data_IF_062104223897
#
_entry.id   IF_062104223897
#
_cell.length_a   1.000
_cell.length_b   1.000
_cell.length_c   1.000
_cell.angle_alpha   90.00
_cell.angle_beta   90.00
_cell.angle_gamma   90.00
#
_symmetry.space_group_name_H-M   'P 1'
#
loop_
_entity.id
_entity.type
_entity.pdbx_description
1 polymer ?
#
# COMPACT_ATOMS: atom_id res chain seq x y z
N UNK A 1 -47.10 1.14 -13.79
CA UNK A 1 -46.75 0.91 -12.47
C UNK A 1 -46.39 2.75 -11.79
N UNK A 2 -46.99 2.76 -11.10
CA UNK A 2 -46.18 4.32 -10.94
C UNK A 2 -44.90 4.68 -10.76
N UNK A 3 -44.42 5.60 -11.49
CA UNK A 3 -43.14 5.69 -11.11
C UNK A 3 -42.20 5.86 -9.92
N UNK A 4 -42.70 6.02 -8.98
CA UNK A 4 -42.55 6.28 -7.20
C UNK A 4 -42.30 5.36 -6.46
N UNK A 5 -43.51 3.95 -7.24
CA UNK A 5 -43.47 2.06 -6.80
C UNK A 5 -42.12 1.76 -7.35
N UNK A 6 -41.72 2.27 -8.92
CA UNK A 6 -40.42 1.64 -9.17
C UNK A 6 -39.49 1.89 -8.34
N UNK A 7 -39.66 3.43 -8.46
CA UNK A 7 -38.41 4.12 -7.71
C UNK A 7 -38.17 2.97 -5.83
N UNK A 8 -39.20 3.16 -5.25
CA UNK A 8 -38.96 2.22 -3.82
C UNK A 8 -39.06 0.93 -3.85
N UNK A 9 -39.24 0.13 -5.16
CA UNK A 9 -38.45 -1.08 -5.46
C UNK A 9 -37.26 -1.78 -5.52
N UNK A 10 -36.70 -0.57 -6.26
CA UNK A 10 -35.27 0.07 -6.78
C UNK A 10 -34.96 -0.07 -5.47
N UNK A 11 -34.81 0.63 -4.14
CA UNK A 11 -34.35 1.18 -3.12
C UNK A 11 -34.69 -0.25 -1.88
N UNK A 12 -35.49 -0.42 -1.92
CA UNK A 12 -35.83 -1.65 -0.99
C UNK A 12 -34.99 -2.75 -1.67
N UNK A 13 -34.71 -3.48 -2.60
CA UNK A 13 -34.13 -4.16 -3.70
C UNK A 13 -32.92 -3.54 -3.18
N UNK A 14 -32.13 -2.24 -3.35
CA UNK A 14 -30.54 -2.18 -2.69
C UNK A 14 -30.47 -2.63 -1.57
N UNK A 15 -31.42 -1.79 -0.69
CA UNK A 15 -31.30 -2.40 1.16
C UNK A 15 -30.97 -3.89 1.42
N UNK A 16 -32.20 -5.11 1.01
CA UNK A 16 -32.74 -6.17 0.93
C UNK A 16 -31.02 -7.01 0.52
N UNK A 17 -30.37 -6.38 -1.00
CA UNK A 17 -29.07 -7.17 -1.80
C UNK A 17 -28.27 -6.56 -0.75
N UNK A 18 -27.52 -5.44 -0.23
CA UNK A 18 -26.83 -5.27 1.15
C UNK A 18 -27.15 -6.15 2.44
N UNK A 19 -28.29 -6.26 2.63
CA UNK A 19 -28.88 -7.57 4.03
C UNK A 19 -28.01 -8.81 3.73
N UNK A 20 -28.57 -9.08 2.39
CA UNK A 20 -28.07 -10.72 2.31
C UNK A 20 -27.06 -11.05 1.39
N UNK A 21 -26.19 -9.98 0.86
CA UNK A 21 -24.84 -10.05 0.45
C UNK A 21 -24.15 -9.40 1.12
N UNK A 22 -23.76 -9.47 1.81
CA UNK A 22 -22.32 -8.82 3.14
C UNK A 22 -20.95 -9.09 2.05
N UNK A 23 -21.13 -7.88 1.66
CA UNK A 23 -19.39 -7.43 1.29
C UNK A 23 -18.41 -6.80 2.31
N UNK A 24 -17.98 -8.05 3.17
CA UNK A 24 -16.79 -7.47 4.49
C UNK A 24 -15.51 -7.53 4.09
N UNK A 25 -14.87 -6.61 4.44
CA UNK A 25 -13.60 -6.62 4.46
C UNK A 25 -12.94 -7.58 4.73
N UNK A 26 -11.22 -7.72 4.17
CA UNK A 26 -10.99 -8.99 5.20
C UNK A 26 -10.19 -8.63 6.38
N UNK A 27 -10.40 -9.40 7.34
CA UNK A 27 -9.91 -8.98 8.83
C UNK A 27 -9.10 -7.93 8.93
N UNK A 28 -9.36 -7.28 10.19
CA UNK A 28 -7.73 -6.81 10.41
C UNK A 28 -6.60 -7.50 10.86
N UNK A 29 -5.79 -6.92 10.93
CA UNK A 29 -4.65 -7.16 11.46
C UNK A 29 -3.20 -6.74 11.99
N UNK A 30 -3.83 -5.11 12.13
CA UNK A 30 -2.94 -4.15 12.59
C UNK A 30 -3.96 -3.03 13.57
N UNK A 31 -3.20 -2.32 13.94
CA UNK A 31 -3.08 -1.01 15.18
C UNK A 31 -4.54 -0.05 14.44
N UNK A 32 -4.62 -0.33 13.18
CA UNK A 32 -5.83 0.49 12.17
C UNK A 32 -7.34 0.51 12.48
N UNK A 33 -7.69 -0.02 13.59
CA UNK A 33 -9.19 -0.71 13.89
C UNK A 33 -9.77 0.77 13.42
N UNK A 34 -9.67 1.70 13.92
CA UNK A 34 -10.06 3.01 14.20
C UNK A 34 -10.13 3.56 12.49
N UNK A 35 -9.97 2.95 11.62
CA UNK A 35 -9.83 3.38 10.24
C UNK A 35 -11.25 2.57 9.76
N UNK A 36 -11.37 1.35 10.19
CA UNK A 36 -12.83 0.26 10.21
C UNK A 36 -13.48 1.14 10.59
N UNK A 37 -13.80 1.64 11.85
CA UNK A 37 -14.71 2.53 12.62
C UNK A 37 -15.04 3.33 11.81
N UNK A 38 -14.58 4.36 11.62
CA UNK A 38 -14.81 5.56 10.96
C UNK A 38 -15.56 5.43 9.38
N UNK A 39 -14.89 4.20 8.85
CA UNK A 39 -15.70 3.93 7.41
C UNK A 39 -16.94 3.29 7.86
N UNK A 40 -16.97 2.67 9.39
CA UNK A 40 -18.49 2.04 9.52
C UNK A 40 -19.06 2.96 9.93
N UNK A 41 -18.97 4.10 10.83
CA UNK A 41 -19.46 5.53 10.88
C UNK A 41 -20.04 6.23 9.87
N UNK A 42 -19.30 6.22 8.48
CA UNK A 42 -19.28 6.95 7.63
C UNK A 42 -20.56 6.31 6.86
N UNK A 43 -20.50 4.61 6.72
CA UNK A 43 -21.40 4.14 5.53
C UNK A 43 -22.60 4.09 6.21
N UNK A 44 -22.95 3.66 7.76
CA UNK A 44 -24.11 3.89 7.84
C UNK A 44 -25.38 5.28 8.37
N UNK A 45 -24.42 6.49 8.52
CA UNK A 45 -24.55 7.97 8.63
C UNK A 45 -24.72 7.56 7.06
N UNK A 46 -23.98 7.61 5.56
CA UNK A 46 -24.10 7.86 4.43
C UNK A 46 -25.78 7.07 3.58
N UNK A 47 -25.51 5.60 4.42
CA UNK A 47 -26.63 4.76 3.88
C UNK A 47 -27.82 5.89 4.87
N UNK A 48 -28.10 6.29 5.78
CA UNK A 48 -29.46 6.46 6.65
C UNK A 48 -29.34 7.69 5.73
N UNK A 49 -28.64 9.31 5.39
CA UNK A 49 -29.04 10.03 4.49
C UNK A 49 -29.45 9.79 3.21
N UNK A 50 -28.97 8.47 2.53
CA UNK A 50 -29.25 8.31 1.14
C UNK A 50 -30.79 7.82 1.38
N UNK A 51 -30.96 6.54 1.92
CA UNK A 51 -32.49 6.56 2.49
C UNK A 51 -33.49 7.65 2.84
N UNK A 52 -33.07 8.47 3.42
CA UNK A 52 -34.26 9.66 3.94
C UNK A 52 -34.53 10.69 2.38
N UNK A 53 -33.42 10.72 1.93
CA UNK A 53 -33.30 11.55 0.29
C UNK A 53 -34.21 10.79 -0.84
N UNK A 54 -33.91 9.61 -0.52
CA UNK A 54 -34.72 8.65 -1.49
C UNK A 54 -36.48 8.56 -1.25
N UNK A 55 -36.34 8.43 0.07
CA UNK A 55 -37.85 8.42 0.63
C UNK A 55 -38.73 9.79 0.50
N UNK A 56 -38.09 10.68 0.49
CA UNK A 56 -38.31 11.79 0.17
C UNK A 56 -38.53 12.50 -1.15
N UNK A 57 -38.30 11.93 -1.71
CA UNK A 57 -38.18 11.60 -3.38
C UNK A 57 -39.30 10.75 -3.61
N UNK A 58 -39.65 9.57 -3.47
CA UNK A 58 -40.89 9.15 -3.53
C UNK A 58 -42.32 9.56 -3.11
N UNK A 59 -41.57 10.82 -2.07
CA UNK A 59 -43.03 11.46 -1.14
C UNK A 59 -43.20 12.04 -2.07
N UNK A 60 -42.33 13.14 -3.01
CA UNK A 60 -42.34 14.06 -3.96
C UNK A 60 -43.62 13.44 -5.04
N UNK A 61 -42.40 12.43 -5.55
CA UNK A 61 -43.31 11.86 -7.04
C UNK A 61 -44.67 11.34 -7.06
N UNK A 62 -44.76 10.74 -5.53
CA UNK A 62 -46.11 10.26 -5.13
C UNK A 62 -47.37 11.54 -4.80
N UNK A 63 -47.11 12.33 -3.85
CA UNK A 63 -47.85 13.32 -3.24
C UNK A 63 -48.11 14.59 -4.30
N UNK A 64 -47.03 14.71 -5.29
CA UNK A 64 -46.72 16.11 -6.72
C UNK A 64 -47.30 15.20 -7.78
N UNK A 65 -47.48 14.12 -7.59
CA UNK A 65 -47.70 13.50 -9.34
C UNK A 65 -48.77 14.54 -10.09
N UNK A 66 -49.23 14.92 -11.16
CA UNK A 66 -49.65 15.63 -12.35
C UNK A 66 -51.16 15.05 -12.10
N UNK A 67 -52.16 16.18 -11.85
CA UNK A 67 -53.79 16.67 -11.55
C UNK A 67 -54.21 17.16 -12.27
N UNK A 68 -54.99 17.39 -13.59
CA UNK A 68 -55.43 18.26 -14.25
C UNK A 68 -56.27 19.33 -13.69
N UNK A 69 -56.43 19.43 -12.49
CA UNK A 69 -57.16 20.60 -11.67
C UNK A 69 -55.86 21.00 -10.77
N UNK A 70 -55.09 20.51 -10.82
CA UNK A 70 -53.97 21.23 -9.78
C UNK A 70 -53.37 21.93 -10.06
N UNK A 71 -53.45 23.57 -9.77
CA UNK A 71 -52.36 24.70 -9.39
C UNK A 71 -51.18 24.52 -8.62
N UNK A 72 -50.39 24.68 -9.37
CA UNK A 72 -48.56 24.47 -8.84
C UNK A 72 -48.88 25.68 -7.76
N UNK A 73 -48.06 25.50 -6.33
CA UNK A 73 -47.61 26.32 -5.51
C UNK A 73 -46.49 27.19 -6.17
N UNK A 74 -46.49 28.32 -6.05
CA UNK A 74 -45.33 29.17 -6.59
C UNK A 74 -44.52 29.65 -5.36
N UNK A 75 -43.44 28.83 -4.26
CA UNK A 75 -42.16 29.41 -3.73
C UNK A 75 -41.18 29.57 -4.14
N UNK A 76 -40.30 30.09 -4.47
CA UNK A 76 -39.03 29.32 -4.76
C UNK A 76 -38.08 29.79 -3.96
N UNK A 77 -38.41 30.60 -3.06
CA UNK A 77 -37.46 30.69 -1.40
C UNK A 77 -38.14 30.07 -0.03
N UNK A 78 -37.20 30.03 0.58
CA UNK A 78 -37.47 29.62 1.67
C UNK A 78 -36.42 29.83 2.39
N UNK A 79 -36.25 31.11 3.21
CA UNK A 79 -34.90 31.21 3.52
C UNK A 79 -34.75 30.82 5.29
N UNK A 80 -35.75 30.44 5.70
CA UNK A 80 -35.88 29.68 7.16
C UNK A 80 -35.53 28.00 6.57
N UNK A 81 -35.58 27.31 6.28
CA UNK A 81 -35.74 25.87 5.24
C UNK A 81 -33.90 26.16 5.26
N UNK A 82 -33.51 27.01 4.00
CA UNK A 82 -32.25 27.00 3.84
C UNK A 82 -31.25 27.31 4.86
N UNK A 83 -31.78 27.76 5.97
CA UNK A 83 -30.44 28.14 6.79
C UNK A 83 -30.74 26.94 7.56
N UNK A 84 -31.74 26.60 7.86
CA UNK A 84 -31.72 25.10 8.73
C UNK A 84 -31.18 24.13 7.91
N UNK A 85 -31.11 24.04 6.79
CA UNK A 85 -30.54 22.87 6.02
C UNK A 85 -29.06 23.32 5.88
N UNK A 86 -28.42 24.53 5.65
CA UNK A 86 -27.07 25.36 5.54
C UNK A 86 -26.50 24.50 6.92
N UNK A 87 -26.80 24.90 7.97
CA UNK A 87 -26.26 24.68 9.50
C UNK A 87 -26.71 22.79 9.90
N UNK A 88 -27.45 22.06 8.99
CA UNK A 88 -27.71 21.09 9.37
C UNK A 88 -26.89 20.20 8.74
N UNK A 89 -26.50 20.50 7.85
CA UNK A 89 -25.51 19.96 6.86
C UNK A 89 -24.23 20.02 7.12
N UNK A 90 -23.58 21.95 7.61
CA UNK A 90 -22.68 22.04 7.88
C UNK A 90 -21.96 21.40 9.50
N UNK A 91 -22.75 20.99 10.27
CA UNK A 91 -22.77 19.91 11.80
C UNK A 91 -22.56 18.89 11.54
N UNK A 92 -23.60 18.28 10.38
CA UNK A 92 -23.10 16.68 9.51
C UNK A 92 -22.09 16.98 9.31
N UNK A 93 -21.36 17.25 8.41
CA UNK A 93 -20.14 16.91 8.01
C UNK A 93 -18.94 17.33 8.95
N UNK A 94 -18.73 18.44 9.49
CA UNK A 94 -18.20 18.58 10.67
C UNK A 94 -18.30 17.14 11.57
N UNK A 95 -19.10 17.01 11.74
CA UNK A 95 -19.57 15.57 12.96
C UNK A 95 -19.06 14.45 12.25
N UNK A 96 -18.82 13.99 10.52
CA UNK A 96 -18.28 12.57 9.72
C UNK A 96 -16.86 13.62 9.60
N UNK A 97 -16.43 14.31 9.47
CA UNK A 97 -14.78 14.79 9.41
C UNK A 97 -13.94 14.43 10.74
N UNK A 98 -14.50 14.95 11.76
CA UNK A 98 -13.73 15.17 13.44
C UNK A 98 -12.69 13.88 14.23
N UNK A 99 -13.78 12.39 13.47
CA UNK A 99 -13.34 11.05 14.21
C UNK A 99 -11.30 11.01 12.58
N UNK A 100 -12.37 11.38 11.31
CA UNK A 100 -11.00 10.91 10.56
C UNK A 100 -9.73 11.85 10.42
N UNK A 101 -9.90 13.11 11.37
CA UNK A 101 -8.63 13.81 11.20
C UNK A 101 -8.15 13.22 12.78
N UNK A 102 -8.56 12.97 13.53
CA UNK A 102 -7.88 11.99 14.68
C UNK A 102 -7.03 10.77 14.09
N UNK A 103 -7.84 10.09 13.64
CA UNK A 103 -6.89 9.04 12.84
C UNK A 103 -5.93 9.21 11.92
N UNK A 104 -5.98 10.58 11.30
CA UNK A 104 -5.31 11.25 10.43
C UNK A 104 -3.80 11.36 11.07
N UNK A 105 -4.17 12.40 12.46
CA UNK A 105 -3.12 12.65 13.15
C UNK A 105 -2.20 11.30 13.56
N UNK A 106 -2.69 10.44 13.96
CA UNK A 106 -2.48 8.88 14.52
C UNK A 106 -1.55 8.70 12.95
N UNK A 107 -1.96 8.32 12.17
CA UNK A 107 -1.39 8.00 10.64
C UNK A 107 0.26 8.55 10.49
N UNK A 108 0.00 9.61 10.45
CA UNK A 108 1.19 10.97 10.51
C UNK A 108 2.23 10.98 11.33
N UNK A 109 1.88 10.51 12.50
CA UNK A 109 2.81 10.35 13.88
C UNK A 109 3.13 8.89 14.03
N UNK A 110 4.73 8.60 13.17
CA UNK A 110 4.81 7.56 13.54
C UNK A 110 5.93 6.94 14.53
N UNK A 111 5.54 5.80 15.85
CA UNK A 111 6.32 5.46 16.11
C UNK A 111 7.85 5.25 16.36
N UNK A 112 8.25 6.42 17.39
CA UNK A 112 10.10 5.96 17.82
C UNK A 112 10.56 4.98 17.71
N UNK A 113 9.62 3.80 18.12
CA UNK A 113 10.37 2.21 18.07
C UNK A 113 10.14 1.57 16.83
N UNK A 114 9.53 2.05 15.44
CA UNK A 114 9.30 1.79 14.65
C UNK A 114 10.00 1.29 13.93
N UNK A 115 10.77 -0.24 13.72
CA UNK A 115 11.80 -0.61 12.50
C UNK A 115 11.01 -0.60 11.54
N UNK A 116 12.30 0.82 10.41
CA UNK A 116 12.45 1.06 9.54
C UNK A 116 12.80 -0.25 8.20
N UNK A 117 11.70 -0.19 7.26
CA UNK A 117 11.97 -1.52 6.44
C UNK A 117 12.21 -0.88 5.03
N UNK A 118 12.99 -1.14 4.20
CA UNK A 118 13.21 -0.58 2.60
C UNK A 118 12.73 -1.53 1.72
N UNK A 119 11.61 -0.87 1.19
CA UNK A 119 10.72 -1.52 -0.16
C UNK A 119 10.93 -1.06 -1.26
N UNK A 120 11.84 -1.71 -1.77
CA UNK A 120 11.88 -1.40 -3.74
C UNK A 120 11.23 -1.96 -4.44
N UNK A 121 10.51 -1.61 -5.38
CA UNK A 121 9.69 -1.83 -6.23
C UNK A 121 10.16 -1.25 -7.41
N UNK A 122 9.67 -2.12 -8.49
CA UNK A 122 10.43 -2.24 -9.87
C UNK A 122 8.97 -3.18 -10.67
N UNK A 123 9.39 -3.02 -11.99
CA UNK A 123 8.09 -3.81 -12.96
C UNK A 123 8.96 -5.58 -13.28
N UNK A 124 8.30 -5.95 -12.56
CA UNK A 124 7.34 -6.44 -11.61
C UNK A 124 7.48 -7.14 -10.19
N UNK A 125 8.15 -6.35 -9.49
CA UNK A 125 8.65 -7.44 -8.32
C UNK A 125 8.71 -6.09 -6.62
N UNK A 126 9.25 -6.66 -5.56
CA UNK A 126 8.78 -6.40 -4.56
C UNK A 126 10.91 -6.89 -3.92
N UNK A 127 11.30 -5.88 -3.45
CA UNK A 127 12.74 -6.54 -2.78
C UNK A 127 12.84 -5.89 -1.10
N UNK A 128 13.25 -6.07 -0.18
CA UNK A 128 13.54 -5.27 1.00
C UNK A 128 14.58 -5.60 1.61
N UNK A 129 15.23 -4.57 2.83
CA UNK A 129 16.13 -4.03 2.90
C UNK A 129 15.54 -3.95 5.00
N UNK A 130 16.28 -4.68 5.34
CA UNK A 130 16.07 -4.32 7.14
C UNK A 130 17.34 -3.75 7.64
N UNK A 131 17.21 -2.91 8.67
CA UNK A 131 18.44 -2.35 9.57
C UNK A 131 19.57 -3.45 9.76
N UNK A 132 20.77 -3.60 10.00
CA UNK A 132 21.60 -4.86 10.73
C UNK A 132 21.39 -4.80 12.43
N UNK A 133 22.62 -4.50 12.56
CA UNK A 133 22.37 -4.73 14.49
C UNK A 133 22.79 -3.18 15.14
N UNK A 134 22.39 -2.14 13.81
CA UNK A 134 23.09 -0.62 14.34
C UNK A 134 22.06 -0.17 14.33
N UNK A 135 20.87 -0.63 13.94
CA UNK A 135 19.20 -0.25 13.93
C UNK A 135 19.04 0.79 13.05
N UNK A 136 20.09 1.08 11.92
CA UNK A 136 20.22 1.79 10.76
C UNK A 136 20.34 1.25 9.46
N UNK A 137 19.56 1.85 8.54
CA UNK A 137 19.41 1.93 7.11
C UNK A 137 20.93 2.55 6.83
N UNK A 138 21.44 1.98 5.57
CA UNK A 138 22.60 3.02 4.43
C UNK A 138 21.90 3.59 3.65
N UNK A 139 22.64 4.76 3.23
CA UNK A 139 21.92 5.42 2.33
C UNK A 139 22.16 4.78 0.73
N UNK A 140 21.29 5.39 -0.44
CA UNK A 140 20.77 4.45 -1.46
C UNK A 140 20.86 5.61 -2.63
N UNK A 141 21.47 5.08 -3.83
CA UNK A 141 20.88 6.16 -4.75
C UNK A 141 20.82 5.06 -6.29
N UNK A 142 20.05 5.70 -7.02
CA UNK A 142 19.77 4.84 -7.89
C UNK A 142 20.90 4.85 -8.98
N UNK A 143 22.22 5.33 -9.25
CA UNK A 143 22.87 5.31 -9.90
C UNK A 143 24.06 4.41 -9.60
N UNK A 144 24.02 3.94 -8.13
CA UNK A 144 24.74 2.66 -7.77
C UNK A 144 24.07 1.10 -8.42
N UNK A 145 23.09 1.24 -8.65
CA UNK A 145 21.77 0.28 -8.83
C UNK A 145 22.72 -0.84 -10.12
N UNK A 146 23.05 -1.86 -9.51
CA UNK A 146 24.13 -2.73 -10.84
C UNK A 146 23.54 -4.05 -10.51
N UNK A 147 24.48 -5.36 -11.28
CA UNK A 147 24.28 -6.76 -10.62
C UNK A 147 24.35 -7.09 -9.71
N UNK A 148 26.06 -6.44 -9.22
CA UNK A 148 26.55 -6.65 -7.84
C UNK A 148 25.78 -6.06 -6.53
N UNK A 149 25.19 -4.57 -6.43
CA UNK A 149 24.13 -3.83 -5.56
C UNK A 149 23.00 -3.47 -6.35
N UNK A 150 22.17 -4.29 -6.50
CA UNK A 150 20.70 -4.38 -6.74
C UNK A 150 19.99 -2.97 -5.68
N UNK A 151 20.63 -3.06 -4.80
CA UNK A 151 19.67 -1.88 -3.67
C UNK A 151 20.32 -0.93 -3.56
N UNK A 152 21.37 -0.46 -4.30
CA UNK A 152 21.86 0.54 -5.16
C UNK A 152 22.46 1.44 -4.02
N UNK A 153 22.87 0.39 -2.61
CA UNK A 153 23.02 0.91 -1.05
C UNK A 153 25.08 1.73 -1.39
N UNK A 154 25.14 2.45 -0.69
CA UNK A 154 26.35 3.73 -0.83
C UNK A 154 27.51 2.93 -0.08
N UNK A 155 28.44 2.39 -0.79
CA UNK A 155 29.38 1.27 -0.21
C UNK A 155 30.53 2.19 0.60
N UNK A 156 30.62 3.60 0.49
CA UNK A 156 31.49 4.33 1.40
C UNK A 156 30.35 4.61 2.82
N UNK A 157 29.40 4.26 3.19
CA UNK A 157 28.59 4.13 3.99
C UNK A 157 28.45 3.56 5.37
N UNK A 158 29.17 3.41 6.26
CA UNK A 158 29.36 2.75 7.25
C UNK A 158 27.64 1.34 7.42
N UNK A 159 26.72 2.71 7.87
CA UNK A 159 25.65 1.68 7.90
C UNK A 159 25.10 1.23 7.25
N UNK A 160 25.46 1.23 5.72
CA UNK A 160 24.99 0.36 4.74
C UNK A 160 25.22 -1.18 4.82
N UNK A 161 26.23 -1.13 5.38
CA UNK A 161 27.32 -2.53 5.28
C UNK A 161 26.66 -3.96 6.13
N UNK A 162 25.64 -4.11 7.58
CA UNK A 162 25.34 -4.74 7.93
C UNK A 162 24.04 -5.13 7.62
N UNK A 163 22.94 -3.97 6.12
CA UNK A 163 22.10 -4.01 6.13
C UNK A 163 21.79 -5.36 6.09
N UNK A 164 19.96 -6.20 5.97
CA UNK A 164 20.12 -7.10 6.21
C UNK A 164 19.12 -7.30 4.42
N UNK A 165 19.37 -7.78 3.67
CA UNK A 165 18.90 -8.03 2.01
C UNK A 165 18.09 -9.48 2.11
N UNK A 166 16.61 -8.88 2.21
CA UNK A 166 16.24 -9.81 1.28
C UNK A 166 15.74 -10.54 -0.13
N UNK A 167 16.31 -11.17 -0.25
CA UNK A 167 16.21 -11.58 -1.70
C UNK A 167 14.85 -12.34 -2.05
N UNK A 168 13.79 -12.28 -1.66
CA UNK A 168 12.90 -12.74 -1.87
C UNK A 168 11.08 -12.21 -2.53
N UNK A 169 10.02 -12.17 -2.51
CA UNK A 169 8.76 -11.64 -2.45
C UNK A 169 8.10 -11.37 -1.31
N UNK A 170 8.67 -12.97 -0.29
CA UNK A 170 7.96 -12.71 1.04
C UNK A 170 8.79 -11.80 2.07
N UNK A 171 8.27 -10.91 3.06
CA UNK A 171 8.88 -10.69 4.48
C UNK A 171 8.49 -10.73 5.20
N UNK A 172 9.46 -11.24 6.32
CA UNK A 172 8.58 -11.50 7.53
C UNK A 172 8.38 -10.40 8.40
N UNK A 173 7.67 -10.26 9.10
CA UNK A 173 7.73 -9.43 10.46
C UNK A 173 7.41 -9.75 11.72
N UNK A 174 7.40 -9.38 12.82
CA UNK A 174 7.27 -9.66 14.07
C UNK A 174 6.25 -8.87 14.36
N UNK A 175 4.98 -9.55 15.12
CA UNK A 175 4.20 -9.60 15.72
C UNK A 175 3.90 -8.37 16.87
N UNK A 176 2.87 -7.70 17.23
CA UNK A 176 3.36 -6.53 17.58
C UNK A 176 4.27 -5.51 18.10
N UNK A 177 5.18 -5.38 16.77
CA UNK A 177 6.37 -4.21 16.53
C UNK A 177 6.18 -3.39 15.82
N UNK A 178 5.93 -2.35 15.81
CA UNK A 178 5.94 -1.30 14.50
C UNK A 178 6.57 -0.86 14.17
N UNK A 179 6.18 -0.98 12.24
CA UNK A 179 6.56 -0.72 11.28
C UNK A 179 7.17 0.38 10.70
N UNK A 180 7.73 0.85 9.91
CA UNK A 180 7.90 2.21 9.17
C UNK A 180 8.08 1.33 7.42
N UNK A 181 7.29 1.53 6.91
CA UNK A 181 7.51 0.70 5.86
C UNK A 181 7.74 2.43 5.06
N UNK A 182 9.53 2.37 4.70
CA UNK A 182 9.77 3.12 3.13
C UNK A 182 10.25 2.57 2.19
N UNK A 183 9.56 3.74 1.17
CA UNK A 183 8.79 3.20 -0.46
C UNK A 183 9.49 3.69 -1.22
N UNK A 184 10.33 3.00 -2.31
CA UNK A 184 10.83 3.38 -3.47
C UNK A 184 10.53 2.57 -4.55
N UNK A 185 10.93 3.47 -6.04
CA UNK A 185 10.46 3.10 -6.99
C UNK A 185 11.95 3.34 -7.94
N UNK A 186 12.49 2.15 -8.57
CA UNK A 186 13.40 2.43 -9.81
C UNK A 186 13.01 2.57 -11.05
N UNK A 187 11.58 2.43 -11.03
CA UNK A 187 10.93 2.58 -12.64
C UNK A 187 9.79 3.88 -12.58
N UNK A 188 8.52 2.80 -12.32
CA UNK A 188 7.08 3.85 -12.41
C UNK A 188 6.60 3.49 -10.87
N UNK A 189 5.30 4.40 -10.77
CA UNK A 189 4.50 4.18 -9.88
C UNK A 189 4.14 3.08 -9.39
N UNK A 190 4.14 2.75 -7.64
CA UNK A 190 3.80 1.33 -7.27
C UNK A 190 3.75 1.19 -5.90
N UNK A 191 2.40 0.40 -5.31
CA UNK A 191 2.05 0.90 -4.06
C UNK A 191 1.93 -0.11 -3.60
N UNK A 192 2.93 -1.16 -2.92
CA UNK A 192 3.18 -1.92 -1.81
C UNK A 192 1.84 -1.85 -0.71
N UNK A 193 1.31 -2.94 -1.05
CA UNK A 193 -0.10 -2.81 -0.44
C UNK A 193 -0.43 -4.57 0.33
N UNK A 194 -0.87 -4.12 1.76
CA UNK A 194 -1.57 -5.56 2.51
C UNK A 194 -2.51 -5.35 3.27
N UNK A 195 -3.61 -5.50 2.46
CA UNK A 195 -5.26 -4.97 2.53
C UNK A 195 -5.36 -4.83 3.99
N UNK A 196 -5.45 -5.95 4.76
CA UNK A 196 -5.41 -6.14 6.68
C UNK A 196 -5.01 -5.70 7.08
N UNK A 197 -3.32 -4.39 6.56
CA UNK A 197 -2.90 -3.73 7.47
C UNK A 197 -3.52 -2.13 7.21
N UNK A 198 -4.29 -1.90 6.30
CA UNK A 198 -5.04 -0.89 6.26
C UNK A 198 -4.53 0.40 5.77
N UNK A 199 -3.39 0.45 6.02
CA UNK A 199 -2.24 1.49 5.58
C UNK A 199 -1.26 1.49 3.91
N UNK A 200 -1.08 2.26 3.38
CA UNK A 200 -0.70 2.53 1.80
C UNK A 200 -0.32 3.74 1.33
N UNK A 201 0.93 3.94 0.86
CA UNK A 201 1.30 4.43 0.13
C UNK A 201 2.21 4.52 -1.13
N UNK A 202 2.19 5.92 -2.01
CA UNK A 202 2.65 5.25 -3.02
C UNK A 202 4.22 5.50 -2.62
N UNK A 203 5.33 4.49 -3.51
CA UNK A 203 6.00 4.41 -3.56
C UNK A 203 6.45 4.85 -5.77
N UNK A 204 7.07 6.13 -5.35
CA UNK A 204 7.45 7.44 -6.21
C UNK A 204 8.68 7.44 -6.91
N UNK A 205 9.22 7.23 -7.75
CA UNK A 205 10.17 7.40 -8.64
C UNK A 205 11.07 8.52 -7.96
N UNK A 206 12.19 7.91 -7.60
CA UNK A 206 12.98 9.73 -7.09
C UNK A 206 12.69 10.08 -6.07
N UNK A 207 11.55 9.71 -4.94
CA UNK A 207 11.72 10.00 -3.70
C UNK A 207 11.08 9.03 -2.66
N UNK A 208 11.82 8.84 -1.45
CA UNK A 208 11.51 7.63 -0.57
C UNK A 208 10.11 8.47 0.50
N UNK A 209 9.11 7.75 -0.41
CA UNK A 209 7.49 7.78 0.58
C UNK A 209 7.53 7.02 1.79
N UNK A 210 6.79 7.00 3.07
CA UNK A 210 6.52 6.14 3.80
C UNK A 210 5.03 5.88 4.04
N UNK A 211 4.97 5.20 5.23
CA UNK A 211 3.70 4.78 6.01
C UNK A 211 4.33 4.01 7.21
N UNK A 212 3.29 3.67 8.59
CA UNK A 212 3.66 2.71 9.20
C UNK A 212 2.29 1.87 9.79
N UNK A 213 2.55 0.67 10.44
CA UNK A 213 1.64 -0.12 11.16
C UNK A 213 2.43 -0.95 11.88
N UNK A 214 1.55 -1.63 13.05
CA UNK A 214 2.03 -2.66 13.89
C UNK A 214 0.86 -3.54 13.32
N UNK A 215 1.32 -5.06 12.77
CA UNK A 215 0.97 -6.02 12.50
C UNK A 215 0.29 -6.70 14.27
N UNK A 216 -0.89 -6.94 14.41
CA UNK A 216 -0.97 -7.53 16.11
C UNK A 216 -1.38 -9.42 15.83
N UNK A 217 -1.61 -9.45 14.35
CA UNK A 217 -1.89 -10.92 14.18
C UNK A 217 -0.86 -11.64 13.55
N UNK A 218 -0.79 -13.51 13.83
CA UNK A 218 -0.04 -14.02 12.98
C UNK A 218 -0.31 -14.44 12.32
N UNK A 219 0.15 -14.60 10.56
CA UNK A 219 -0.42 -15.25 9.58
C UNK A 219 0.50 -14.83 8.66
N UNK A 220 0.34 -15.16 7.37
CA UNK A 220 0.49 -15.19 6.17
C UNK A 220 -0.79 -14.35 5.17
N UNK A 221 -0.23 -13.13 4.95
CA UNK A 221 -1.09 -12.01 4.25
C UNK A 221 -0.24 -11.92 2.55
N UNK A 222 -1.02 -11.26 1.77
CA UNK A 222 -0.57 -10.97 0.61
C UNK A 222 -0.24 -9.53 0.12
N UNK A 223 0.76 -9.55 -0.48
CA UNK A 223 0.87 -8.22 -0.95
C UNK A 223 0.46 -8.32 -2.29
N UNK A 224 0.06 -6.72 -2.50
CA UNK A 224 -0.69 -6.16 -4.12
C UNK A 224 -0.06 -5.14 -4.27
N UNK A 225 0.26 -4.98 -5.75
CA UNK A 225 0.69 -3.36 -5.95
C UNK A 225 -0.47 -3.14 -6.33
N UNK A 226 -1.02 -1.65 -5.71
CA UNK A 226 -2.15 -0.92 -5.87
C UNK A 226 -2.04 0.47 -6.42
N UNK A 227 -1.12 0.90 -7.35
CA UNK A 227 -1.01 1.41 -8.19
C UNK A 227 -0.89 1.01 -9.58
N UNK A 228 -0.94 1.32 -10.70
CA UNK A 228 -1.30 0.67 -12.15
C UNK A 228 0.53 1.08 -12.65
N UNK A 229 1.32 -0.04 -12.41
CA UNK A 229 2.57 -0.44 -12.61
C UNK A 229 2.65 -0.99 -14.43
N UNK A 230 1.58 -0.83 -15.17
CA UNK A 230 1.60 -1.50 -16.87
C UNK A 230 1.15 -2.79 -16.59
N UNK A 231 1.81 -3.69 -17.92
CA UNK A 231 1.04 -5.14 -17.93
C UNK A 231 1.04 -5.84 -17.30
N UNK A 232 2.53 -6.11 -16.21
CA UNK A 232 2.33 -6.74 -15.12
C UNK A 232 1.66 -6.51 -13.63
N UNK A 233 1.32 -5.16 -13.82
CA UNK A 233 0.73 -4.83 -12.34
C UNK A 233 -0.22 -5.95 -11.96
N UNK A 234 -0.93 -6.46 -12.14
CA UNK A 234 -2.04 -7.32 -11.96
C UNK A 234 -1.33 -8.70 -11.33
N UNK A 235 -0.17 -9.15 -11.90
CA UNK A 235 0.59 -10.28 -11.17
C UNK A 235 2.04 -9.58 -9.94
N UNK A 236 1.92 -8.41 -9.91
CA UNK A 236 3.25 -8.14 -8.65
C UNK A 236 2.60 -7.85 -7.72
N UNK A 237 3.01 -9.44 -7.08
CA UNK A 237 2.33 -9.91 -6.21
C UNK A 237 3.68 -10.72 -4.77
N UNK A 238 3.19 -10.56 -4.13
CA UNK A 238 4.62 -10.75 -2.61
C UNK A 238 3.97 -11.22 -1.44
N UNK A 239 4.39 -11.75 -0.40
CA UNK A 239 3.90 -12.08 1.08
C UNK A 239 4.27 -11.32 1.97
N UNK A 240 3.81 -11.29 2.98
CA UNK A 240 4.05 -11.05 4.07
C UNK A 240 3.54 -12.20 5.35
N UNK A 241 4.87 -12.73 5.76
CA UNK A 241 4.86 -13.46 7.51
C UNK A 241 4.69 -13.12 8.35
N UNK A 242 3.85 -12.96 9.30
CA UNK A 242 4.09 -11.67 10.53
C UNK A 242 3.89 -13.23 11.67
N UNK A 243 5.21 -13.21 12.27
CA UNK A 243 6.08 -14.40 13.31
C UNK A 243 5.72 -14.00 14.64
N UNK A 244 5.66 -14.74 15.09
CA UNK A 244 6.30 -15.11 16.48
C UNK A 244 7.98 -13.72 16.96
N UNK A 245 7.96 -13.41 18.23
CA UNK A 245 9.56 -13.12 18.34
C UNK A 245 10.90 -13.75 18.12
N UNK A 246 10.40 -15.06 18.65
CA UNK A 246 11.65 -16.16 18.55
C UNK A 246 11.82 -16.53 16.71
N UNK A 247 10.65 -17.16 16.25
CA UNK A 247 10.42 -17.13 14.66
C UNK A 247 11.33 -16.45 14.11
N UNK A 248 10.76 -15.04 14.32
CA UNK A 248 11.16 -13.99 13.33
C UNK A 248 12.49 -13.51 13.34
N UNK A 249 12.88 -13.44 14.78
CA UNK A 249 14.88 -13.46 15.00
C UNK A 249 15.44 -14.18 14.87
N UNK A 250 14.72 -15.87 14.54
CA UNK A 250 15.41 -17.08 13.89
C UNK A 250 16.07 -16.76 12.33
N UNK A 251 14.55 -16.24 11.97
CA UNK A 251 14.30 -15.87 10.37
C UNK A 251 15.66 -14.91 9.77
N UNK A 252 15.31 -13.87 10.74
CA UNK A 252 16.43 -12.94 10.83
C UNK A 252 17.83 -13.24 10.18
N UNK A 253 17.94 -13.96 11.26
CA UNK A 253 19.25 -14.16 11.55
C UNK A 253 19.98 -15.84 10.22
N UNK A 254 18.90 -16.04 9.53
CA UNK A 254 19.28 -16.85 8.24
C UNK A 254 19.52 -15.69 6.82
N UNK A 255 19.19 -14.80 7.34
CA UNK A 255 19.58 -13.81 5.74
C UNK A 255 21.12 -13.33 5.72
N UNK A 256 21.25 -13.05 4.64
CA UNK A 256 22.29 -12.13 4.41
C UNK A 256 22.55 -10.81 4.59
N UNK A 257 23.44 -10.34 5.00
CA UNK A 257 23.93 -8.70 5.14
C UNK A 257 24.75 -8.80 3.47
N UNK A 258 24.46 -7.24 3.10
CA UNK A 258 25.16 -6.88 2.50
C UNK A 258 26.67 -7.04 2.00
N UNK A 259 27.50 -7.08 2.96
CA UNK A 259 28.47 -7.02 2.91
C UNK A 259 28.83 -8.76 2.92
N UNK A 260 28.42 -9.51 3.15
CA UNK A 260 28.18 -10.89 2.93
C UNK A 260 27.87 -10.95 1.39
N UNK A 261 27.08 -10.40 0.82
CA UNK A 261 26.79 -10.66 -0.43
C UNK A 261 27.68 -9.98 -1.26
N UNK A 262 28.32 -9.15 -1.25
CA UNK A 262 29.40 -8.08 -1.95
C UNK A 262 30.91 -9.33 -1.74
N UNK A 263 30.94 -9.68 -0.63
CA UNK A 263 32.59 -10.87 -0.37
C UNK A 263 32.20 -11.89 -1.09
N UNK A 264 30.74 -12.02 -1.15
CA UNK A 264 30.64 -14.10 -2.05
C UNK A 264 30.74 -13.70 -3.56
N UNK A 265 29.76 -12.37 -4.09
CA UNK A 265 29.97 -12.37 -5.46
C UNK A 265 31.61 -12.17 -5.82
N UNK A 266 32.34 -11.50 -5.37
CA UNK A 266 33.68 -11.31 -5.43
C UNK A 266 34.69 -12.34 -5.11
N UNK A 267 34.02 -13.28 -4.64
CA UNK A 267 34.94 -14.57 -4.55
C UNK A 267 34.44 -15.81 -5.73
N UNK A 268 32.90 -15.32 -6.19
CA UNK A 268 32.70 -15.72 -7.38
C UNK A 268 33.77 -15.32 -9.00
N UNK A 269 33.56 -13.95 -9.08
CA UNK A 269 34.96 -13.29 -9.85
C UNK A 269 36.26 -13.78 -9.57
N UNK A 270 36.67 -14.10 -8.64
CA UNK A 270 38.22 -14.76 -8.20
C UNK A 270 37.91 -15.87 -9.00
N UNK A 271 37.09 -17.19 -8.54
CA UNK A 271 36.75 -18.09 -9.15
C UNK A 271 36.75 -18.35 -10.43
N UNK A 272 36.13 -17.53 -11.19
CA UNK A 272 35.75 -17.37 -12.98
C UNK A 272 37.24 -17.09 -13.39
N UNK A 273 38.08 -16.12 -12.52
CA UNK A 273 39.25 -15.17 -13.08
C UNK A 273 40.44 -16.69 -12.69
N UNK A 274 40.31 -17.60 -13.16
CA UNK A 274 41.74 -18.79 -13.31
C UNK A 274 42.04 -18.71 -14.82
N UNK A 275 43.05 -17.59 -14.92
CA UNK A 275 44.29 -17.47 -15.59
C UNK A 275 44.01 -18.41 -16.53
N UNK A 276 44.04 -17.62 -18.23
CA UNK A 276 44.65 -18.32 -18.90
C UNK A 276 46.18 -17.95 -18.80
N UNK A 277 46.57 -19.19 -18.10
CA UNK A 277 48.24 -19.55 -18.50
C UNK A 277 48.69 -19.29 -20.20
N UNK A 278 48.43 -18.84 -21.13
CA UNK A 278 48.56 -18.92 -22.59
C UNK A 278 50.18 -18.85 -22.39
N UNK A 279 50.86 -19.80 -22.23
CA UNK A 279 51.97 -20.19 -22.39
C UNK A 279 52.52 -20.64 -23.62
N UNK A 280 52.22 -19.56 -24.49
CA UNK A 280 52.93 -20.08 -26.31
C UNK A 280 52.48 -18.53 -26.59
N UNK A 281 53.77 -17.92 -26.06
CA UNK A 281 54.31 -17.09 -26.93
C UNK A 281 56.14 -17.46 -27.70
N UNK A 282 55.97 -18.17 -28.10
CA UNK A 282 56.94 -18.92 -29.08
C UNK A 282 56.58 -19.37 -30.35
N UNK A 283 57.14 -18.55 -31.45
CA UNK A 283 57.19 -18.77 -32.38
C UNK A 283 55.79 -19.12 -33.59
N UNK A 284 55.20 -18.14 -34.37
CA UNK A 284 55.38 -18.11 -36.09
C UNK A 284 54.98 -16.94 -36.80
N UNK A 285 56.55 -16.06 -36.39
CA UNK A 285 56.94 -15.67 -37.85
C UNK A 285 57.06 -16.56 -39.18
N UNK A 286 56.01 -15.62 -40.37
CA UNK A 286 56.02 -16.21 -41.48
C UNK A 286 55.01 -16.88 -41.74
N UNK A 287 53.50 -15.88 -41.67
CA UNK A 287 52.61 -16.17 -43.33
C UNK A 287 52.02 -14.76 -43.75
N UNK A 288 53.09 -13.96 -44.73
CA UNK A 288 52.62 -13.39 -45.56
C UNK A 288 53.27 -13.29 -46.54
N UNK A 289 52.99 -14.59 -47.59
CA UNK A 289 53.91 -14.21 -49.12
C UNK A 289 52.18 -14.30 -49.86
N UNK A 290 51.93 -13.89 -51.04
CA UNK A 290 51.06 -13.75 -51.94
C UNK A 290 50.17 -15.13 -52.15
N UNK A 291 48.72 -14.85 -52.72
CA UNK A 291 48.80 -13.72 -53.81
C UNK A 291 47.38 -13.18 -53.82
#
# INVERSE_FOLDING_TARGET
MHPGIIFFLVILGSVLFHIFTPWYWTDIASNWGGMDDTITLTFWIGGGVFIAVCLFMIYCVLKFSYKKDRKVEYKPEDKKLEKILTWATTIGVAALLAPGLIIWNQYVSVPKNALEIDVMAWQWGWQYRLPGEDGKLGTTQVININDDNPFGINLDDPYGQDDVLIQSDLINLETNQPVKILLRSVDVLHNWYVPQFRAKMDAVPGIVTYYWFEPNKIGEYEVLCAEYCGIGHYAMRGGVEVQSSIDYKKWLSEQETFKELIAKQQKIEFGNKKIVKNNNFLLNKEIYKEE
#
